data_IF_080737404845
#
_entry.id   IF_080737404845
#
_cell.length_a   1.000
_cell.length_b   1.000
_cell.length_c   1.000
_cell.angle_alpha   90.00
_cell.angle_beta   90.00
_cell.angle_gamma   90.00
#
_symmetry.space_group_name_H-M   'P 1'
#
loop_
_entity.id
_entity.type
_entity.pdbx_description
1 polymer ?
#
# COMPACT_ATOMS: atom_id res chain seq x y z
N UNK A 1 -3.44 -30.71 14.35
CA UNK A 1 -3.47 -29.59 15.24
C UNK A 1 -1.98 -28.95 15.30
N UNK A 2 -2.46 -27.84 14.59
CA UNK A 2 -1.10 -26.83 14.23
C UNK A 2 -1.67 -25.96 15.27
N UNK A 3 -0.41 -25.55 16.13
CA UNK A 3 -0.43 -24.62 17.39
C UNK A 3 -0.62 -23.16 16.53
N UNK A 4 -1.58 -22.62 16.35
CA UNK A 4 -1.04 -20.93 16.15
C UNK A 4 -0.66 -20.10 16.56
N UNK A 5 0.71 -19.71 16.13
CA UNK A 5 1.31 -19.01 17.45
C UNK A 5 1.35 -17.80 17.54
N UNK A 6 0.25 -16.99 18.16
CA UNK A 6 0.25 -15.42 18.71
C UNK A 6 1.39 -14.71 19.12
N UNK A 7 1.44 -13.96 18.49
CA UNK A 7 2.43 -12.43 18.85
C UNK A 7 2.19 -11.44 19.60
N UNK A 8 2.70 -10.93 20.16
CA UNK A 8 2.21 -8.97 20.82
C UNK A 8 2.06 -8.10 19.85
N UNK A 9 1.52 -7.38 18.81
CA UNK A 9 1.62 -6.87 18.00
C UNK A 9 0.67 -5.28 18.23
N UNK A 10 0.87 -4.36 17.60
CA UNK A 10 0.33 -3.02 17.68
C UNK A 10 -0.08 -3.18 16.05
N UNK A 11 -1.19 -3.52 15.68
CA UNK A 11 -1.80 -3.18 14.24
C UNK A 11 -2.63 -2.09 14.11
N UNK A 12 -2.36 -1.07 13.29
CA UNK A 12 -2.90 0.39 12.89
C UNK A 12 -4.53 -0.36 12.40
N UNK A 13 -5.61 0.49 12.65
CA UNK A 13 -6.49 0.29 12.44
C UNK A 13 -7.77 -1.28 12.14
N UNK A 14 -7.10 -1.91 13.21
CA UNK A 14 -8.17 -3.24 13.18
C UNK A 14 -9.58 -3.15 14.05
N UNK A 15 -10.76 -3.39 13.86
CA UNK A 15 -11.68 -3.13 14.88
C UNK A 15 -12.85 -4.42 14.25
N UNK A 16 -13.50 -5.04 15.30
CA UNK A 16 -14.96 -5.76 15.01
C UNK A 16 -15.80 -5.00 15.80
N UNK A 17 -16.66 -4.75 15.16
CA UNK A 17 -17.90 -4.55 15.36
C UNK A 17 -19.09 -4.88 16.40
N UNK A 18 -18.44 -5.62 16.59
CA UNK A 18 -19.43 -6.88 17.45
C UNK A 18 -18.69 -7.86 18.57
N UNK A 19 -18.64 -7.57 19.87
CA UNK A 19 -18.31 -8.26 20.56
C UNK A 19 -16.53 -7.70 20.85
N UNK A 20 -16.33 -9.03 21.98
CA UNK A 20 -14.93 -8.45 22.60
C UNK A 20 -13.52 -8.92 21.92
N UNK A 21 -13.69 -10.06 21.23
CA UNK A 21 -12.83 -10.54 20.46
C UNK A 21 -11.39 -9.64 19.99
N UNK A 22 -10.28 -9.96 19.82
CA UNK A 22 -8.95 -9.50 19.11
C UNK A 22 -9.05 -9.78 17.46
N UNK A 23 -8.62 -8.56 16.71
CA UNK A 23 -7.79 -9.35 15.42
C UNK A 23 -8.41 -10.17 14.70
N UNK A 24 -9.78 -9.43 13.62
CA UNK A 24 -10.05 -10.73 12.40
C UNK A 24 -9.14 -10.90 11.18
N UNK A 25 -8.10 -9.56 11.26
CA UNK A 25 -6.94 -9.97 9.90
C UNK A 25 -6.24 -11.23 10.43
N UNK A 26 -6.72 -12.25 9.57
CA UNK A 26 -5.31 -13.52 10.32
C UNK A 26 -4.11 -13.51 9.22
N UNK A 27 -4.56 -13.20 8.00
CA UNK A 27 -3.44 -12.97 6.79
C UNK A 27 -3.49 -11.44 5.97
N UNK A 28 -2.06 -11.46 5.69
CA UNK A 28 -2.21 -10.17 4.39
C UNK A 28 -0.77 -11.05 3.40
N UNK A 29 -1.15 -10.91 2.37
CA UNK A 29 -0.40 -11.56 1.57
C UNK A 29 -0.30 -10.05 0.24
N UNK A 30 1.10 -9.52 0.15
CA UNK A 30 1.29 -8.75 -0.39
C UNK A 30 2.05 -8.81 -1.77
N UNK A 31 1.96 -9.27 -2.85
CA UNK A 31 2.39 -9.32 -3.99
C UNK A 31 2.61 -8.66 -5.05
N UNK A 32 3.50 -8.30 -4.77
CA UNK A 32 4.11 -6.56 -6.42
C UNK A 32 4.85 -8.11 -7.64
N UNK A 33 4.63 -7.16 -8.90
CA UNK A 33 4.65 -7.73 -10.33
C UNK A 33 5.66 -6.08 -10.37
N UNK A 34 6.86 -6.30 -10.74
CA UNK A 34 7.55 -4.96 -11.45
C UNK A 34 7.91 -5.23 -12.84
N UNK A 35 7.97 -4.44 -13.63
CA UNK A 35 8.09 -4.12 -15.51
C UNK A 35 8.46 -3.08 -15.52
N UNK A 36 9.58 -2.43 -15.99
CA UNK A 36 10.51 -1.80 -16.45
C UNK A 36 10.13 -0.70 -15.17
N UNK A 37 9.11 0.32 -15.12
CA UNK A 37 9.02 1.44 -14.02
C UNK A 37 7.53 1.06 -13.26
N UNK A 38 6.65 0.19 -14.23
CA UNK A 38 5.37 0.16 -13.66
C UNK A 38 5.32 -1.12 -12.76
N UNK A 39 4.72 -1.00 -11.97
CA UNK A 39 4.10 -1.94 -10.52
C UNK A 39 2.73 -2.01 -10.28
N UNK A 40 2.65 -3.45 -10.56
CA UNK A 40 1.08 -4.17 -10.33
C UNK A 40 1.39 -4.57 -8.68
N UNK A 41 0.49 -3.99 -7.72
CA UNK A 41 0.35 -4.97 -6.97
C UNK A 41 -1.01 -5.43 -6.50
N UNK A 42 -1.02 -6.94 -5.88
CA UNK A 42 -1.87 -7.35 -5.24
C UNK A 42 -2.33 -7.67 -3.94
N UNK A 43 -3.09 -7.03 -3.08
CA UNK A 43 -3.27 -7.26 -1.06
C UNK A 43 -4.14 -7.93 -1.16
N UNK A 44 -4.09 -8.94 -0.38
CA UNK A 44 -5.48 -10.10 -0.08
C UNK A 44 -4.79 -9.87 1.38
N UNK A 45 -6.43 -9.23 1.73
CA UNK A 45 -6.13 -9.21 3.81
C UNK A 45 -7.36 -10.62 3.82
N UNK A 46 -7.20 -11.87 4.78
CA UNK A 46 -8.24 -12.97 5.00
C UNK A 46 -8.50 -12.16 6.46
N UNK A 47 -9.98 -12.63 6.72
CA UNK A 47 -10.37 -12.13 7.85
C UNK A 47 -11.55 -12.93 8.28
N UNK A 48 -11.08 -13.45 9.85
CA UNK A 48 -12.01 -14.60 10.65
C UNK A 48 -12.73 -14.21 11.55
N UNK A 49 -13.65 -14.72 11.84
CA UNK A 49 -14.61 -14.53 12.74
C UNK A 49 -14.03 -15.41 13.74
N UNK A 50 -13.52 -15.16 15.15
CA UNK A 50 -13.51 -16.06 16.20
C UNK A 50 -14.98 -16.09 16.95
N UNK A 51 -15.87 -15.13 16.79
CA UNK A 51 -17.05 -15.64 17.37
C UNK A 51 -18.29 -16.33 17.05
N UNK A 52 -18.95 -16.81 18.47
CA UNK A 52 -20.10 -17.55 17.62
C UNK A 52 -21.40 -16.80 17.13
N UNK A 53 -21.14 -15.52 16.52
CA UNK A 53 -22.19 -14.40 15.99
C UNK A 53 -21.59 -14.17 14.97
N UNK A 54 -22.21 -13.69 14.20
CA UNK A 54 -21.97 -12.56 12.73
C UNK A 54 -21.42 -11.65 13.08
N UNK A 55 -20.18 -10.91 12.63
CA UNK A 55 -19.58 -10.20 13.02
C UNK A 55 -19.26 -8.92 11.95
N UNK A 56 -19.02 -7.10 12.19
CA UNK A 56 -18.30 -6.79 11.17
C UNK A 56 -16.92 -6.69 11.46
N UNK A 57 -15.87 -6.39 10.55
CA UNK A 57 -14.30 -6.22 10.72
C UNK A 57 -14.18 -5.15 9.66
N UNK A 58 -12.98 -4.31 10.24
CA UNK A 58 -12.93 -3.07 9.19
C UNK A 58 -10.89 -3.45 9.57
N UNK A 59 -10.10 -3.29 9.00
CA UNK A 59 -8.74 -3.28 8.52
C UNK A 59 -8.35 -1.97 7.52
N UNK A 60 -7.77 -0.75 8.50
CA UNK A 60 -6.90 0.18 7.77
C UNK A 60 -5.62 -0.09 7.21
N UNK A 61 -5.47 0.00 5.76
CA UNK A 61 -3.66 0.23 5.10
C UNK A 61 -3.28 1.58 4.57
N UNK A 62 -2.35 1.59 4.34
CA UNK A 62 -1.69 2.50 3.43
C UNK A 62 -1.71 2.00 2.41
N UNK A 63 -1.61 2.79 1.26
CA UNK A 63 -0.89 2.53 -0.04
C UNK A 63 -0.16 3.01 -0.55
N UNK A 64 0.64 3.29 -1.68
CA UNK A 64 2.07 3.60 -2.54
C UNK A 64 1.54 4.76 -2.74
N UNK A 65 2.34 5.83 -2.17
CA UNK A 65 2.20 7.51 -3.37
C UNK A 65 1.96 7.11 -4.73
N UNK A 66 0.89 7.84 -5.17
CA UNK A 66 0.79 7.01 -6.92
C UNK A 66 -0.13 6.01 -6.89
N UNK A 67 0.09 5.28 -5.92
CA UNK A 67 -0.97 3.79 -6.17
C UNK A 67 -1.86 3.93 -6.56
N UNK A 68 -2.95 3.83 -7.26
CA UNK A 68 -4.46 3.65 -7.87
C UNK A 68 -4.77 2.38 -7.37
N UNK A 69 -6.04 2.17 -6.80
CA UNK A 69 -6.82 0.66 -6.57
C UNK A 69 -7.83 1.12 -8.15
N UNK A 70 -7.10 -0.49 -8.71
CA UNK A 70 -8.01 -0.55 -10.19
C UNK A 70 -8.87 -1.55 -9.80
N UNK A 71 -9.45 -2.49 -8.83
CA UNK A 71 -9.73 -3.12 -8.59
C UNK A 71 -10.11 -4.13 -7.14
N UNK A 72 -11.80 -4.71 -7.00
CA UNK A 72 -11.06 -5.38 -5.76
C UNK A 72 -12.09 -6.44 -6.04
N UNK A 73 -11.92 -7.82 -5.28
CA UNK A 73 -12.29 -8.86 -5.24
C UNK A 73 -12.45 -9.57 -3.37
N UNK A 74 -13.81 -10.00 -3.17
CA UNK A 74 -14.64 -10.45 -2.17
C UNK A 74 -14.57 -12.29 -2.37
N UNK A 75 -13.62 -13.26 -1.62
CA UNK A 75 -13.38 -14.22 -2.09
C UNK A 75 -13.99 -14.58 -0.62
N UNK A 76 -15.64 -15.91 -0.85
CA UNK A 76 -16.06 -16.18 0.23
C UNK A 76 -16.39 -17.87 0.20
N UNK A 77 -15.55 -18.68 0.76
CA UNK A 77 -16.03 -20.20 0.23
C UNK A 77 -15.08 -20.16 -1.06
N UNK A 78 -16.02 -20.91 -2.15
CA UNK A 78 -15.85 -21.17 -3.35
C UNK A 78 -16.37 -20.22 -4.25
N UNK A 79 -16.80 -19.12 -3.60
CA UNK A 79 -17.12 -17.80 -4.76
C UNK A 79 -16.32 -16.57 -4.40
N UNK A 80 -16.38 -16.19 -5.61
CA UNK A 80 -15.71 -14.75 -6.08
C UNK A 80 -16.47 -13.39 -6.44
N UNK A 81 -16.77 -12.25 -5.98
CA UNK A 81 -17.54 -11.67 -6.31
C UNK A 81 -16.78 -10.15 -6.41
N UNK A 82 -16.44 -10.22 -7.64
CA UNK A 82 -15.82 -8.51 -7.93
C UNK A 82 -16.74 -7.16 -7.72
N UNK A 83 -15.81 -6.22 -6.84
CA UNK A 83 -16.70 -5.66 -6.90
C UNK A 83 -16.81 -4.08 -8.12
N UNK A 84 -17.79 -3.38 -8.39
CA UNK A 84 -17.83 -2.60 -8.60
C UNK A 84 -17.76 -0.83 -7.84
N UNK A 85 -16.50 -0.17 -9.00
CA UNK A 85 -16.15 1.10 -8.42
C UNK A 85 -17.38 2.22 -8.79
N UNK A 86 -17.36 2.52 -7.49
CA UNK A 86 -18.82 3.67 -7.80
C UNK A 86 -18.15 5.23 -6.50
N UNK A 87 -18.79 6.26 -6.73
CA UNK A 87 -19.37 7.09 -5.95
C UNK A 87 -19.01 6.43 -4.11
N UNK A 88 -18.74 7.23 -3.52
CA UNK A 88 -18.21 6.47 -1.75
C UNK A 88 -19.81 6.79 -1.38
N UNK A 89 -20.97 7.69 -1.68
CA UNK A 89 -21.84 7.35 -0.75
C UNK A 89 -22.53 6.32 -1.15
N UNK A 90 -22.91 6.54 -2.93
CA UNK A 90 -23.56 4.75 -3.39
C UNK A 90 -22.96 3.74 -3.08
N UNK A 91 -21.70 3.46 -3.34
CA UNK A 91 -21.34 2.31 -2.40
C UNK A 91 -21.71 1.98 -0.89
N UNK A 92 -21.60 3.09 -0.04
CA UNK A 92 -22.55 2.83 1.24
C UNK A 92 -23.34 2.35 1.38
N UNK A 93 -24.54 3.14 0.72
CA UNK A 93 -25.59 2.54 0.63
C UNK A 93 -25.77 1.33 0.22
N UNK A 94 -24.92 0.36 -1.14
CA UNK A 94 -25.27 -0.58 -1.44
C UNK A 94 -24.99 -2.37 -0.65
N UNK A 95 -23.74 -1.64 0.37
CA UNK A 95 -23.29 -2.28 1.49
C UNK A 95 -23.87 -2.35 2.56
N UNK A 96 -24.36 -1.22 3.08
CA UNK A 96 -25.18 -1.34 4.02
C UNK A 96 -26.46 -2.37 4.18
N UNK A 97 -27.27 -1.62 2.79
CA UNK A 97 -28.27 -2.62 2.52
C UNK A 97 -27.83 -4.30 2.47
N UNK A 98 -27.03 -4.69 1.71
CA UNK A 98 -26.73 -6.23 1.77
C UNK A 98 -26.30 -6.31 2.62
N UNK A 99 -25.93 -5.59 3.59
CA UNK A 99 -25.63 -6.44 5.08
C UNK A 99 -27.05 -6.17 6.27
N UNK A 100 -27.81 -5.45 6.05
CA UNK A 100 -29.07 -5.57 6.21
C UNK A 100 -30.10 -6.84 6.23
N UNK A 101 -29.84 -7.04 4.77
CA UNK A 101 -30.34 -8.45 3.83
C UNK A 101 -29.80 -9.59 4.55
N UNK A 102 -28.47 -9.19 5.28
CA UNK A 102 -28.16 -10.79 5.99
C UNK A 102 -26.78 -10.98 5.15
N UNK A 103 -26.67 -10.57 4.21
CA UNK A 103 -25.20 -10.87 3.20
C UNK A 103 -24.45 -10.44 3.52
N UNK A 104 -22.97 -11.18 3.32
CA UNK A 104 -21.88 -10.89 3.34
C UNK A 104 -21.15 -9.69 2.28
N UNK A 105 -20.67 -9.00 2.67
CA UNK A 105 -20.39 -7.91 2.27
C UNK A 105 -19.51 -6.89 2.19
N UNK A 106 -18.47 -5.97 1.24
CA UNK A 106 -17.03 -5.82 1.59
C UNK A 106 -17.07 -4.61 0.79
N UNK A 107 -16.48 -3.44 1.63
CA UNK A 107 -16.41 -1.93 0.61
C UNK A 107 -15.50 -1.73 1.16
N UNK A 108 -14.45 -1.08 -0.03
CA UNK A 108 -12.83 -0.68 0.64
C UNK A 108 -13.39 0.97 0.02
N UNK A 109 -12.96 1.42 1.64
CA UNK A 109 -13.26 3.40 0.99
C UNK A 109 -11.91 3.99 1.06
N UNK A 110 -11.69 5.30 0.42
CA UNK A 110 -10.44 5.99 0.36
C UNK A 110 -11.32 6.97 1.72
N UNK A 111 -10.21 6.95 2.66
CA UNK A 111 -10.78 8.21 3.07
C UNK A 111 -9.85 9.13 3.14
N UNK A 112 -8.55 9.49 3.04
CA UNK A 112 -7.76 10.50 2.33
C UNK A 112 -6.36 10.01 1.58
N UNK A 113 -5.61 10.73 0.92
CA UNK A 113 -4.57 10.26 0.59
C UNK A 113 -4.23 9.12 0.86
N UNK A 114 -3.63 8.73 0.19
CA UNK A 114 -2.91 6.91 0.50
C UNK A 114 -3.53 5.88 1.61
N UNK A 115 -4.67 6.58 2.49
CA UNK A 115 -5.26 5.23 3.17
C UNK A 115 -6.33 4.38 2.78
N UNK A 116 -6.62 3.84 2.94
CA UNK A 116 -7.73 2.47 2.28
C UNK A 116 -8.25 2.61 3.83
N UNK A 117 -9.69 2.03 3.95
CA UNK A 117 -10.14 1.36 4.96
C UNK A 117 -11.18 0.18 3.91
N UNK A 118 -10.72 -0.98 5.02
CA UNK A 118 -11.63 -2.46 3.71
C UNK A 118 -12.72 -2.44 5.09
N UNK A 119 -13.54 -2.42 4.87
CA UNK A 119 -14.76 -2.82 6.12
C UNK A 119 -15.04 -4.22 5.07
N UNK A 120 -15.27 -5.25 5.60
CA UNK A 120 -16.79 -6.67 5.77
C UNK A 120 -17.42 -6.85 6.58
N UNK A 121 -18.59 -6.82 6.40
CA UNK A 121 -19.78 -7.36 7.07
C UNK A 121 -20.03 -8.93 6.57
N UNK A 122 -20.96 -9.20 8.56
CA UNK A 122 -21.75 -10.33 7.61
C UNK A 122 -20.80 -11.77 7.71
N UNK A 123 -19.83 -11.32 8.33
CA UNK A 123 -18.94 -12.57 8.40
C UNK A 123 -18.98 -13.61 9.26
N UNK A 124 -19.34 -15.36 8.87
CA UNK A 124 -20.49 -15.56 9.97
C UNK A 124 -18.97 -16.46 11.01
N UNK A 125 -19.59 -17.19 11.67
CA UNK A 125 -18.69 -17.93 12.68
C UNK A 125 -17.96 -18.76 12.40
N UNK A 126 -16.86 -18.94 12.15
CA UNK A 126 -16.17 -19.88 11.21
C UNK A 126 -15.43 -20.01 9.85
N UNK A 127 -15.94 -18.82 9.51
CA UNK A 127 -16.23 -17.99 8.09
C UNK A 127 -14.87 -17.11 7.76
N UNK A 128 -14.31 -17.48 6.60
CA UNK A 128 -13.23 -17.29 6.31
C UNK A 128 -13.39 -15.77 5.12
N UNK A 129 -13.32 -14.78 5.33
CA UNK A 129 -13.24 -14.29 3.79
C UNK A 129 -12.03 -13.27 3.42
N UNK A 130 -11.56 -13.52 1.99
CA UNK A 130 -10.65 -12.57 1.96
C UNK A 130 -10.75 -11.44 0.73
N UNK A 131 -10.34 -10.40 0.71
CA UNK A 131 -10.45 -8.96 0.30
C UNK A 131 -9.18 -9.06 -0.55
N UNK A 132 -9.44 -9.00 -2.19
CA UNK A 132 -8.29 -8.69 -2.63
C UNK A 132 -8.18 -7.61 -3.43
N UNK A 133 -7.33 -6.72 -3.48
CA UNK A 133 -7.40 -5.16 -4.38
C UNK A 133 -5.77 -5.48 -5.20
N UNK A 134 -6.48 -4.68 -6.10
CA UNK A 134 -5.58 -5.28 -7.63
C UNK A 134 -4.73 -3.38 -7.64
N UNK A 135 -3.93 -3.10 -7.07
CA UNK A 135 -3.47 -1.81 -7.60
C UNK A 135 -2.17 -1.55 -8.42
N UNK A 136 -2.26 -0.20 -9.14
CA UNK A 136 -1.37 -0.04 -10.07
C UNK A 136 -0.63 0.95 -9.12
N UNK A 137 1.15 0.87 -9.80
CA UNK A 137 1.49 2.07 -9.15
C UNK A 137 3.07 2.11 -10.06
N UNK A 138 4.18 2.62 -9.48
CA UNK A 138 5.21 3.11 -10.23
C UNK A 138 6.46 2.80 -9.34
N UNK A 139 7.33 2.68 -9.76
CA UNK A 139 8.74 2.61 -9.14
C UNK A 139 9.30 4.20 -9.30
N UNK A 140 10.28 4.40 -8.16
CA UNK A 140 10.72 5.93 -8.24
C UNK A 140 12.05 5.77 -9.31
N UNK A 141 12.42 6.88 -10.16
CA UNK A 141 13.65 6.69 -10.67
C UNK A 141 13.94 7.76 -10.49
N UNK A 142 15.62 8.04 -10.04
CA UNK A 142 16.33 8.84 -9.72
C UNK A 142 17.82 8.75 -10.87
N UNK A 143 18.09 8.92 -11.61
CA UNK A 143 19.22 8.72 -12.51
C UNK A 143 19.04 7.29 -12.48
N UNK A 144 20.43 6.82 -12.25
CA UNK A 144 20.76 5.31 -12.37
C UNK A 144 19.72 4.36 -11.40
N UNK A 145 19.00 4.78 -10.29
CA UNK A 145 18.67 4.50 -9.17
C UNK A 145 16.90 4.46 -9.36
N UNK A 146 17.03 3.13 -9.15
CA UNK A 146 15.62 2.98 -8.97
C UNK A 146 14.76 2.66 -7.63
N UNK A 147 13.83 3.22 -7.16
CA UNK A 147 13.03 2.87 -6.02
C UNK A 147 12.19 2.52 -5.70
N UNK A 148 11.50 1.05 -4.72
CA UNK A 148 9.58 1.33 -4.38
C UNK A 148 9.59 0.71 -3.39
N UNK A 149 8.62 1.64 -3.01
CA UNK A 149 8.33 1.69 -1.45
C UNK A 149 6.38 1.25 -1.26
N UNK A 150 6.26 -0.18 -0.41
CA UNK A 150 5.33 -0.23 -0.36
C UNK A 150 4.65 0.34 1.75
N UNK A 151 3.70 0.76 1.75
CA UNK A 151 3.57 1.40 3.48
C UNK A 151 3.07 -0.16 3.47
N UNK A 152 3.15 -0.10 5.07
CA UNK A 152 2.99 -1.27 5.34
C UNK A 152 1.78 -0.59 6.64
N UNK A 153 2.51 0.50 7.48
CA UNK A 153 1.79 1.32 8.88
C UNK A 153 1.89 2.45 8.70
N UNK A 154 0.37 2.95 9.13
CA UNK A 154 0.13 4.18 9.43
C UNK A 154 0.92 4.89 10.50
N UNK A 155 1.64 6.01 10.06
CA UNK A 155 2.50 6.45 11.16
C UNK A 155 1.50 7.07 11.86
N UNK A 156 1.85 7.57 13.17
CA UNK A 156 1.01 8.90 14.02
C UNK A 156 1.46 10.30 13.15
N UNK A 157 0.76 11.03 13.14
CA UNK A 157 1.05 12.01 12.46
C UNK A 157 0.58 12.87 13.38
N UNK A 158 1.86 13.91 13.81
CA UNK A 158 1.85 14.95 14.75
C UNK A 158 0.31 15.94 14.52
N UNK A 159 -0.34 15.56 15.06
CA UNK A 159 -2.05 16.40 15.30
C UNK A 159 -1.91 17.55 16.42
N UNK A 160 -1.61 19.00 15.88
CA UNK A 160 -1.86 19.99 17.31
C UNK A 160 -2.79 19.88 17.51
N UNK A 161 -3.52 20.18 19.24
CA UNK A 161 -4.31 19.92 19.77
C UNK A 161 -5.52 21.09 18.65
N UNK A 162 -7.16 20.38 18.86
CA UNK A 162 -7.95 21.43 18.41
C UNK A 162 -8.16 21.12 16.91
N UNK A 163 -7.89 20.15 16.24
CA UNK A 163 -8.46 19.74 15.45
C UNK A 163 -9.67 18.91 15.18
N UNK A 164 -10.77 19.22 14.40
CA UNK A 164 -11.86 18.58 14.43
C UNK A 164 -11.41 17.09 13.91
N UNK A 165 -11.67 16.01 14.15
CA UNK A 165 -11.51 14.81 13.62
C UNK A 165 -10.51 13.81 14.00
N UNK A 166 -9.64 13.92 15.11
CA UNK A 166 -8.51 13.63 15.49
C UNK A 166 -8.71 11.84 15.43
N UNK A 167 -9.56 11.57 15.56
CA UNK A 167 -9.90 9.75 15.50
C UNK A 167 -9.93 9.17 13.99
N UNK A 168 -10.13 10.39 12.71
CA UNK A 168 -9.76 9.65 11.56
C UNK A 168 -8.47 10.10 11.21
N UNK A 169 -7.83 11.09 12.07
CA UNK A 169 -5.96 11.12 11.62
C UNK A 169 -5.20 10.50 11.46
N UNK A 170 -5.63 8.99 13.28
CA UNK A 170 -5.30 8.40 13.50
C UNK A 170 -5.82 7.23 14.01
N UNK A 171 -5.83 6.13 13.20
CA UNK A 171 -7.33 4.78 12.79
C UNK A 171 -6.75 4.35 14.50
N UNK A 172 -7.77 3.46 15.39
CA UNK A 172 -7.42 3.13 16.13
C UNK A 172 -6.58 1.60 16.07
N UNK A 173 -5.48 2.16 17.14
CA UNK A 173 -4.72 1.15 17.25
C UNK A 173 -4.95 0.14 18.44
N UNK A 174 -5.05 -1.17 18.08
CA UNK A 174 -5.22 -2.52 19.47
C UNK A 174 -3.86 -2.88 19.28
N UNK A 175 -3.37 -3.25 20.61
CA UNK A 175 -2.55 -3.94 20.92
C UNK A 175 -2.79 -4.96 21.43
N UNK A 176 -2.29 -6.25 21.37
CA UNK A 176 -2.45 -7.42 21.55
C UNK A 176 -2.36 -8.38 21.14
N UNK A 177 -2.41 -10.02 21.24
CA UNK A 177 -1.95 -11.39 20.96
C UNK A 177 -2.55 -11.04 19.01
N UNK A 178 -1.99 -11.64 17.88
CA UNK A 178 -2.43 -11.83 16.71
C UNK A 178 -1.56 -12.81 16.27
N UNK A 179 -3.31 -13.53 15.96
CA UNK A 179 -2.28 -14.78 14.82
C UNK A 179 -1.93 -14.35 13.06
N UNK A 180 -1.86 -13.01 13.25
CA UNK A 180 -1.72 -12.40 11.99
C UNK A 180 -0.21 -12.98 11.26
N UNK A 181 -0.71 -13.21 10.06
CA UNK A 181 0.81 -13.54 9.15
C UNK A 181 1.07 -12.46 8.05
N UNK A 182 2.12 -11.73 7.80
CA UNK A 182 2.32 -11.10 7.09
C UNK A 182 3.09 -11.54 5.53
N UNK A 183 3.02 -12.05 4.78
CA UNK A 183 3.39 -12.13 3.59
C UNK A 183 3.88 -11.39 2.72
N UNK A 184 5.22 -11.16 1.60
CA UNK A 184 5.81 -10.25 0.91
C UNK A 184 6.18 -10.63 -0.34
N UNK A 185 5.76 -10.93 -1.61
CA UNK A 185 6.59 -11.68 -2.70
C UNK A 185 6.48 -10.13 -3.84
N UNK A 186 7.64 -9.89 -4.15
CA UNK A 186 7.70 -9.05 -5.40
C UNK A 186 9.03 -9.89 -6.39
N UNK A 187 8.21 -9.55 -7.85
CA UNK A 187 8.59 -9.93 -8.42
C UNK A 187 8.77 -9.51 -9.71
N UNK A 188 10.23 -9.62 -10.40
CA UNK A 188 10.27 -8.39 -11.58
C UNK A 188 10.63 -9.48 -12.80
N UNK A 189 10.16 -8.69 -13.57
CA UNK A 189 10.23 -9.46 -15.17
C UNK A 189 11.14 -9.22 -15.64
N UNK A 190 12.57 -8.58 -15.46
CA UNK A 190 13.68 -8.51 -16.13
C UNK A 190 14.95 -8.80 -14.50
N UNK A 191 15.57 -9.59 -14.59
CA UNK A 191 17.25 -9.39 -13.61
C UNK A 191 17.25 -8.00 -13.49
N UNK A 192 16.63 -7.76 -11.97
CA UNK A 192 17.30 -6.27 -11.07
C UNK A 192 18.90 -6.73 -10.47
N UNK A 193 19.62 -5.38 -11.29
CA UNK A 193 20.85 -5.61 -11.02
C UNK A 193 21.38 -4.57 -9.76
N UNK A 194 22.14 -5.32 -8.45
CA UNK A 194 21.96 -4.62 -7.33
C UNK A 194 21.10 -4.63 -6.58
N UNK A 195 20.23 -5.57 -6.80
CA UNK A 195 18.82 -5.22 -6.00
C UNK A 195 19.47 -5.50 -4.55
N UNK A 196 18.03 -4.39 -3.46
CA UNK A 196 18.12 -4.89 -2.28
C UNK A 196 17.13 -4.16 -1.23
N UNK A 197 17.00 -4.85 -0.42
CA UNK A 197 15.64 -4.45 0.40
C UNK A 197 16.44 -3.63 1.67
N UNK A 198 16.29 -2.45 1.39
CA UNK A 198 16.68 -1.44 2.94
C UNK A 198 16.28 -1.77 4.53
N UNK A 199 14.84 -1.75 4.32
CA UNK A 199 14.12 -1.92 5.48
C UNK A 199 13.88 -3.37 6.05
N UNK A 200 14.20 -4.38 5.33
CA UNK A 200 13.92 -6.18 5.86
C UNK A 200 15.29 -6.74 5.63
N UNK A 201 16.41 -6.75 6.30
CA UNK A 201 17.25 -7.68 6.68
C UNK A 201 17.35 -9.31 6.32
N UNK A 202 16.20 -9.81 6.34
CA UNK A 202 15.92 -11.00 6.21
C UNK A 202 15.27 -11.38 5.19
N UNK A 203 14.81 -10.12 4.19
CA UNK A 203 14.58 -10.60 2.96
C UNK A 203 15.27 -11.91 2.09
N UNK A 204 14.05 -12.32 1.60
CA UNK A 204 15.12 -13.93 0.65
C UNK A 204 14.94 -13.07 -0.58
N UNK A 205 16.81 -12.94 -1.18
CA UNK A 205 16.91 -11.94 -2.47
C UNK A 205 17.23 -12.25 -3.73
N UNK A 206 16.61 -12.30 -4.60
CA UNK A 206 17.11 -12.95 -6.18
C UNK A 206 16.99 -11.74 -7.07
N UNK A 207 17.61 -12.05 -8.12
CA UNK A 207 17.43 -11.13 -8.87
C UNK A 207 16.22 -10.69 -9.83
N UNK A 208 15.36 -11.76 -9.49
CA UNK A 208 14.16 -11.27 -10.19
C UNK A 208 13.04 -11.70 -9.13
N UNK A 209 13.10 -11.77 -7.47
CA UNK A 209 11.80 -11.74 -6.74
C UNK A 209 12.97 -11.30 -5.25
N UNK A 210 12.21 -10.78 -4.73
CA UNK A 210 12.22 -10.68 -3.26
C UNK A 210 11.00 -11.26 -2.02
N UNK A 211 11.39 -12.21 -1.01
CA UNK A 211 10.64 -12.72 -0.45
C UNK A 211 10.67 -12.07 0.82
N UNK A 212 9.52 -12.31 1.83
CA UNK A 212 9.68 -11.77 3.17
C UNK A 212 8.37 -12.65 3.78
N UNK A 213 8.40 -14.00 5.00
CA UNK A 213 7.51 -14.56 5.18
C UNK A 213 6.82 -14.21 6.52
N UNK A 214 7.36 -13.33 7.20
CA UNK A 214 6.86 -12.84 8.51
C UNK A 214 7.55 -11.33 8.67
N UNK A 215 6.73 -10.42 7.75
CA UNK A 215 6.74 -9.10 8.20
C UNK A 215 6.60 -8.42 8.97
N UNK A 216 5.36 -8.62 9.98
CA UNK A 216 5.42 -8.18 11.26
C UNK A 216 4.37 -6.60 10.78
N UNK A 217 4.49 -5.87 9.69
CA UNK A 217 3.75 -4.72 9.49
C UNK A 217 4.27 -3.66 9.86
N UNK A 218 5.48 -3.94 10.75
CA UNK A 218 6.15 -3.08 11.25
C UNK A 218 7.11 -1.65 10.83
N UNK A 219 6.87 -1.11 9.53
CA UNK A 219 7.47 0.03 8.92
C UNK A 219 7.11 -0.67 6.86
N UNK A 220 8.18 0.27 5.95
CA UNK A 220 7.68 0.44 5.05
C UNK A 220 8.73 -1.02 4.59
N UNK A 221 8.44 -1.68 3.11
CA UNK A 221 9.37 -2.30 2.45
C UNK A 221 9.82 -1.21 1.39
N UNK A 222 11.00 -1.44 1.45
CA UNK A 222 11.68 -0.10 0.70
C UNK A 222 12.79 -1.22 -0.04
N UNK A 223 12.78 -1.40 -1.53
CA UNK A 223 13.87 -1.60 -2.29
C UNK A 223 14.34 -0.70 -3.46
N UNK A 224 15.81 -1.05 -3.39
CA UNK A 224 16.70 -0.22 -4.33
C UNK A 224 17.21 -1.20 -5.42
N UNK A 225 17.50 -0.77 -6.85
CA UNK A 225 18.07 -1.53 -7.74
C UNK A 225 19.02 -0.66 -8.63
N UNK A 226 19.76 -1.13 -9.15
CA UNK A 226 20.16 -0.05 -10.37
C UNK A 226 19.31 -0.40 -11.69
N UNK A 227 19.50 0.43 -12.56
CA UNK A 227 18.78 0.02 -14.34
C UNK A 227 19.85 1.33 -14.47
N UNK A 228 19.69 0.62 -16.01
CA UNK A 228 20.79 1.01 -17.49
C UNK A 228 20.83 2.50 -17.36
N UNK A 229 21.67 3.40 -17.30
CA UNK A 229 21.98 4.75 -17.82
C UNK A 229 21.45 5.05 -19.02
N UNK A 230 21.03 3.88 -20.29
CA UNK A 230 20.29 4.46 -21.37
C UNK A 230 19.77 2.91 -21.72
N UNK A 231 18.32 2.90 -21.93
CA UNK A 231 17.61 2.37 -22.83
C UNK A 231 17.08 2.54 -23.50
N UNK A 232 16.80 1.74 -24.83
CA UNK A 232 15.68 1.69 -25.12
C UNK A 232 14.84 0.55 -25.56
N UNK A 233 13.50 0.36 -24.72
CA UNK A 233 13.05 -0.46 -25.09
C UNK A 233 11.66 -0.57 -25.65
N UNK A 234 10.40 -1.36 -26.25
CA UNK A 234 9.22 -0.83 -26.59
C UNK A 234 8.66 -2.53 -26.44
N UNK A 235 7.42 -2.26 -25.67
CA UNK A 235 7.04 -3.55 -25.46
C UNK A 235 5.39 -3.35 -25.62
N UNK A 236 4.77 -4.32 -26.40
CA UNK A 236 3.13 -4.70 -26.63
C UNK A 236 2.67 -5.52 -25.31
N UNK A 237 1.60 -4.37 -25.13
CA UNK A 237 0.68 -6.04 -24.01
C UNK A 237 -0.43 -5.58 -24.58
N UNK A 238 -1.02 -6.86 -25.06
CA UNK A 238 -2.37 -6.91 -25.78
C UNK A 238 -3.39 -7.07 -24.52
N UNK A 239 -4.53 -6.58 -24.85
CA UNK A 239 -5.60 -6.36 -23.73
C UNK A 239 -6.38 -7.71 -23.53
N UNK A 240 -6.44 -8.13 -22.19
CA UNK A 240 -6.88 -9.25 -21.72
C UNK A 240 -8.13 -9.67 -22.71
N UNK A 241 -9.12 -8.44 -22.96
CA UNK A 241 -10.80 -9.12 -23.55
C UNK A 241 -10.56 -8.92 -25.04
N UNK A 242 -9.62 -8.58 -25.75
CA UNK A 242 -9.15 -8.36 -27.79
C UNK A 242 -7.91 -8.00 -27.53
N UNK A 243 -6.88 -9.24 -28.00
CA UNK A 243 -5.78 -9.71 -28.41
C UNK A 243 -5.52 -8.66 -29.63
N UNK A 244 -5.85 -8.05 -29.91
CA UNK A 244 -6.27 -7.12 -31.59
C UNK A 244 -5.95 -5.59 -31.01
N UNK A 245 -6.63 -5.09 -29.42
CA UNK A 245 -6.20 -4.17 -29.07
C UNK A 245 -5.13 -4.16 -27.91
N UNK A 246 -4.23 -3.04 -26.97
CA UNK A 246 -3.32 -3.49 -26.49
C UNK A 246 -2.71 -1.82 -26.50
N UNK A 247 -1.95 -2.27 -24.98
CA UNK A 247 -0.92 -0.87 -24.80
C UNK A 247 0.47 -1.27 -25.55
N UNK A 248 1.23 0.24 -26.19
CA UNK A 248 2.44 0.06 -26.16
C UNK A 248 3.36 0.93 -25.68
N UNK A 249 4.07 0.20 -24.49
CA UNK A 249 4.91 0.68 -23.79
C UNK A 249 6.12 1.01 -24.34
N UNK A 250 6.77 2.33 -24.08
CA UNK A 250 7.81 2.96 -25.17
C UNK A 250 8.84 3.50 -23.65
N UNK A 251 10.18 2.81 -23.34
CA UNK A 251 10.86 3.94 -22.27
C UNK A 251 12.17 3.98 -23.28
N UNK A 252 12.68 5.11 -23.34
CA UNK A 252 13.89 5.84 -24.03
C UNK A 252 14.54 6.59 -22.60
N UNK A 253 15.25 6.26 -22.52
CA UNK A 253 16.41 7.06 -21.52
C UNK A 253 17.82 6.94 -22.23
N UNK A 254 18.19 8.10 -22.37
CA UNK A 254 19.52 8.00 -23.07
C UNK A 254 20.14 8.44 -22.18
N UNK A 255 21.74 8.30 -22.09
CA UNK A 255 22.55 8.38 -20.91
C UNK A 255 23.01 9.97 -21.30
N UNK A 256 22.71 10.42 -20.01
CA UNK A 256 22.97 12.14 -19.50
C UNK A 256 24.35 12.61 -20.51
N UNK A 257 24.69 13.14 -21.33
CA UNK A 257 25.75 13.74 -21.94
C UNK A 257 26.75 14.70 -21.06
N UNK A 258 28.03 13.80 -20.77
CA UNK A 258 28.83 14.66 -19.76
C UNK A 258 29.39 15.79 -19.90
N UNK A 259 29.16 16.06 -21.44
CA UNK A 259 29.45 17.40 -21.50
C UNK A 259 28.66 18.10 -21.94
N UNK A 260 27.86 18.28 -21.47
CA UNK A 260 26.48 19.14 -21.44
C UNK A 260 27.39 20.42 -20.12
N UNK A 261 27.65 21.13 -20.76
CA UNK A 261 27.25 22.29 -19.76
C UNK A 261 26.55 22.39 -18.99
N UNK A 262 26.65 22.24 -17.56
CA UNK A 262 24.80 22.68 -16.62
C UNK A 262 24.68 24.25 -17.22
N UNK A 263 23.85 24.09 -17.64
CA UNK A 263 22.88 25.49 -18.12
C UNK A 263 23.37 25.87 -16.21
N UNK A 264 23.78 27.18 -16.45
CA UNK A 264 23.64 28.33 -15.69
C UNK A 264 22.29 28.74 -15.26
N UNK A 265 21.42 27.73 -13.68
CA UNK A 265 20.37 28.28 -13.35
C UNK A 265 20.62 29.60 -12.62
N UNK A 266 20.04 30.32 -12.80
CA UNK A 266 19.68 31.46 -11.90
C UNK A 266 18.86 31.19 -10.98
N UNK A 267 18.73 30.83 -9.76
CA UNK A 267 18.01 29.85 -8.94
C UNK A 267 17.52 31.21 -8.12
N UNK A 268 16.07 31.50 -7.47
CA UNK A 268 15.95 32.58 -7.02
C UNK A 268 14.98 31.92 -5.77
N UNK A 269 15.54 31.81 -4.50
CA UNK A 269 14.51 31.66 -3.13
C UNK A 269 13.63 32.49 -2.95
N UNK A 270 12.67 32.02 -2.90
CA UNK A 270 12.18 33.47 -1.87
C UNK A 270 11.32 32.94 -0.85
N UNK A 271 12.03 33.21 0.74
CA UNK A 271 11.45 32.56 1.74
C UNK A 271 10.11 33.51 2.67
N UNK A 272 9.11 32.92 2.97
CA UNK A 272 8.29 33.87 3.41
C UNK A 272 8.83 33.87 5.09
N UNK A 273 8.53 35.14 5.36
CA UNK A 273 9.17 36.08 6.51
C UNK A 273 7.76 36.49 7.94
N UNK A 274 6.62 35.66 7.90
CA UNK A 274 5.34 36.26 8.39
C UNK A 274 6.13 35.47 9.75
N UNK A 275 4.74 35.68 10.59
CA UNK A 275 5.55 35.42 12.00
C UNK A 275 5.12 33.88 12.36
N UNK A 276 4.62 33.41 11.77
CA UNK A 276 4.45 31.53 11.66
C UNK A 276 5.39 30.77 11.54
N UNK A 277 6.62 31.90 10.75
CA UNK A 277 8.27 31.37 9.97
C UNK A 277 9.04 31.59 11.37
N UNK A 278 8.86 31.97 12.51
CA UNK A 278 9.62 32.23 13.40
C UNK A 278 10.26 30.87 14.00
N UNK A 279 11.52 30.92 14.62
CA UNK A 279 12.17 29.88 15.47
C UNK A 279 13.03 29.04 14.58
N UNK A 280 12.17 27.91 14.67
CA UNK A 280 12.67 26.58 14.13
C UNK A 280 13.18 26.77 12.64
N UNK A 281 11.51 26.81 11.98
CA UNK A 281 11.26 26.74 10.46
C UNK A 281 12.53 28.27 9.65
N UNK A 282 12.90 28.99 10.17
CA UNK A 282 13.32 29.94 9.34
C UNK A 282 15.14 29.38 9.70
N UNK A 283 15.41 28.87 10.55
CA UNK A 283 16.72 28.15 11.04
C UNK A 283 16.44 26.84 10.38
N UNK A 284 15.41 26.27 9.76
CA UNK A 284 15.92 25.14 8.93
C UNK A 284 15.84 25.44 7.55
N UNK A 285 14.75 26.31 6.80
CA UNK A 285 14.92 27.00 5.65
C UNK A 285 16.43 27.94 5.65
N UNK A 286 16.94 28.23 6.49
CA UNK A 286 18.33 29.05 6.37
C UNK A 286 19.21 27.74 5.83
N UNK A 287 19.41 26.54 6.76
CA UNK A 287 20.32 25.32 6.83
C UNK A 287 20.67 24.98 5.35
N UNK A 288 19.25 24.56 5.22
CA UNK A 288 18.78 23.68 3.47
C UNK A 288 19.18 24.41 2.78
N UNK A 289 19.43 26.02 2.79
CA UNK A 289 19.86 27.16 1.64
C UNK A 289 21.68 27.00 1.90
N UNK A 290 22.21 26.51 3.11
CA UNK A 290 23.72 26.47 2.95
C UNK A 290 24.13 25.41 2.51
N UNK A 291 23.48 24.40 2.32
CA UNK A 291 23.82 22.71 1.71
C UNK A 291 23.65 22.78 -0.01
N UNK A 292 22.73 23.93 -0.54
CA UNK A 292 22.63 23.74 -2.05
C UNK A 292 23.84 24.46 -3.03
#
# INVERSE_FOLDING_TARGET
MTMTTYKEQELPGISLTTGDTEFPVTAIDINGSVDGDGVIWTVEATFENPLDTPAEAVFTLPLPVGGAVKGMTMKIGDREVAAEIKEREAARIEYEEAKEQGHSAAIVEQERAEIFTITVGNIHPGEAISVVLDIHDRAAIDGTKASLRFPTMIKERYTPAGVPDESAITPPRRTGRSPLRATVTISFSEPAKDLICETVPTAQITPTKVAINDFGLTGDIILHWTIPAAIANAKWVADADDPSMGTLEVNIRVEQDKTSVRRRKAVQIMFDRSGSMSDHYIEWARRITEDL
#
